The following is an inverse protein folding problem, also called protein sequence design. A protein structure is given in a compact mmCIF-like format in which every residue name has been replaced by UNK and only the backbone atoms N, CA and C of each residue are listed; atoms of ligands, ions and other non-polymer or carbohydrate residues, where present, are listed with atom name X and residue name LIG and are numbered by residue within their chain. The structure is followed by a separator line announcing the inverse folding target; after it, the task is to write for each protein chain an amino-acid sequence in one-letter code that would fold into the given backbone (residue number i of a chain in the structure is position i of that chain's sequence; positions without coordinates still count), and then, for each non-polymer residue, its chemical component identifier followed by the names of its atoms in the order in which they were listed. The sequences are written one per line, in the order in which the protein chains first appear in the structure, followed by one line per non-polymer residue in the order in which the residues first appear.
data_IF_887056935066
#
_entry.id   IF_887056935066
#
_cell.length_a   1.000
_cell.length_b   1.000
_cell.length_c   1.000
_cell.angle_alpha   90.00
_cell.angle_beta   90.00
_cell.angle_gamma   90.00
#
_symmetry.space_group_name_H-M   'P 1'
#
loop_
_entity.id
_entity.type
_entity.pdbx_description
1 polymer ?
#
# COMPACT_ATOMS: atom_id res chain seq x y z
N UNK A 1 -3.80 24.71 31.57
CA UNK A 1 -2.64 23.48 30.97
C UNK A 1 -3.31 22.93 29.49
N UNK A 2 -2.13 23.92 28.34
CA UNK A 2 -2.78 22.83 27.45
C UNK A 2 -2.21 21.38 26.58
N UNK A 3 -2.70 20.15 26.65
CA UNK A 3 -2.41 19.39 26.42
C UNK A 3 -1.74 19.29 24.80
N UNK A 4 -0.86 18.79 24.37
CA UNK A 4 -0.07 18.54 23.24
C UNK A 4 -0.36 17.01 22.69
N UNK A 5 -1.46 17.09 21.59
CA UNK A 5 -1.78 15.68 21.01
C UNK A 5 -0.32 15.21 19.68
N UNK A 6 0.67 14.62 20.37
CA UNK A 6 1.47 14.42 19.29
C UNK A 6 0.44 13.46 18.49
N UNK A 7 0.23 13.95 17.42
CA UNK A 7 -0.06 13.87 16.00
C UNK A 7 0.34 14.03 14.83
N UNK A 8 1.64 13.53 14.22
CA UNK A 8 1.91 14.23 13.10
C UNK A 8 1.61 14.48 11.71
N UNK A 9 1.37 15.45 11.54
CA UNK A 9 0.57 16.18 10.78
C UNK A 9 1.26 15.81 8.79
N UNK A 10 -0.38 15.23 8.72
CA UNK A 10 -0.59 14.81 7.27
C UNK A 10 -0.40 13.20 6.31
N UNK A 11 -0.70 12.53 7.85
CA UNK A 11 -0.76 10.77 7.12
C UNK A 11 -2.39 10.87 6.35
N UNK A 12 -2.76 11.03 5.34
CA UNK A 12 -3.94 11.04 4.60
C UNK A 12 -4.21 9.35 4.35
N UNK A 13 -5.41 8.84 4.88
CA UNK A 13 -5.32 7.41 4.29
C UNK A 13 -7.10 7.38 3.62
N UNK A 14 -7.13 6.57 2.55
CA UNK A 14 -8.14 6.25 1.73
C UNK A 14 -8.91 4.89 2.43
N UNK A 15 -10.00 5.05 3.27
CA UNK A 15 -10.69 3.87 4.07
C UNK A 15 -11.51 2.18 2.96
N UNK A 16 -11.83 2.98 2.16
CA UNK A 16 -12.33 2.86 0.94
C UNK A 16 -11.25 1.99 -0.35
N UNK A 17 -10.33 3.01 -0.39
CA UNK A 17 -9.38 1.86 -1.16
C UNK A 17 -8.30 1.34 -0.45
N UNK A 18 -8.45 1.38 0.54
CA UNK A 18 -7.78 0.60 1.88
C UNK A 18 -8.35 -0.94 1.98
N UNK A 19 -9.73 -1.02 2.14
CA UNK A 19 -10.76 -1.95 1.99
C UNK A 19 -10.75 -2.85 0.47
N UNK A 20 -10.32 -1.95 -0.52
CA UNK A 20 -10.62 -2.72 -1.85
C UNK A 20 -9.28 -3.49 -2.02
N UNK A 21 -8.42 -2.67 -1.95
CA UNK A 21 -6.89 -3.10 -1.71
C UNK A 21 -6.85 -4.58 -0.79
N UNK A 22 -7.22 -4.57 0.15
CA UNK A 22 -7.32 -5.92 1.45
C UNK A 22 -8.29 -7.18 0.39
N UNK A 23 -8.69 -6.85 0.12
CA UNK A 23 -10.23 -7.73 -0.46
C UNK A 23 -9.78 -8.52 -1.93
N UNK A 24 -9.10 -7.43 -2.64
CA UNK A 24 -7.93 -7.98 -3.99
C UNK A 24 -7.11 -8.45 -3.38
N UNK A 25 -5.87 -8.30 -2.58
CA UNK A 25 -4.83 -9.19 -1.76
C UNK A 25 -5.71 -10.20 -1.03
N UNK A 26 -6.35 -10.29 -0.64
CA UNK A 26 -7.24 -11.61 -0.14
C UNK A 26 -7.83 -12.19 -1.07
N UNK A 27 -8.69 -12.19 -1.98
CA UNK A 27 -9.00 -13.18 -2.93
C UNK A 27 -7.59 -13.94 -4.03
N UNK A 28 -6.41 -12.81 -4.16
CA UNK A 28 -5.07 -13.45 -5.00
C UNK A 28 -4.72 -13.99 -3.54
N UNK A 29 -4.22 -14.16 -2.50
CA UNK A 29 -3.59 -14.97 -1.32
C UNK A 29 -4.31 -16.14 -1.45
N UNK A 30 -5.76 -16.19 -1.18
CA UNK A 30 -6.43 -17.55 -1.41
C UNK A 30 -6.12 -18.25 -2.59
N UNK A 31 -5.59 -17.91 -3.99
CA UNK A 31 -5.46 -18.45 -4.86
C UNK A 31 -4.33 -19.14 -5.42
N UNK A 32 -3.13 -18.13 -4.76
CA UNK A 32 -2.01 -18.22 -5.28
C UNK A 32 -0.53 -18.44 -4.28
N UNK A 33 -1.47 -18.36 -2.70
CA UNK A 33 -0.91 -18.59 -1.27
C UNK A 33 -0.42 -17.19 -1.21
N UNK A 34 -0.57 -16.46 0.27
CA UNK A 34 -0.38 -15.11 0.94
C UNK A 34 0.98 -14.86 1.02
N UNK A 35 2.12 -15.36 0.60
CA UNK A 35 3.49 -15.33 0.66
C UNK A 35 3.71 -14.41 -0.74
N UNK A 36 3.07 -15.16 -1.72
CA UNK A 36 3.42 -14.83 -3.08
C UNK A 36 2.54 -13.25 -3.27
N UNK A 37 1.71 -12.64 -2.40
CA UNK A 37 1.12 -11.72 -2.71
C UNK A 37 1.70 -10.19 -1.68
N UNK A 38 1.89 -8.95 -2.47
CA UNK A 38 2.27 -7.96 -2.06
C UNK A 38 1.54 -6.83 -1.78
N UNK A 39 0.89 -5.93 -0.73
CA UNK A 39 0.08 -4.54 -0.99
C UNK A 39 1.69 -3.64 -0.84
N UNK A 40 1.72 -2.59 -1.69
CA UNK A 40 2.75 -1.56 -1.37
C UNK A 40 2.04 -0.29 -1.72
N UNK A 41 2.53 0.75 -0.69
CA UNK A 41 1.86 2.02 -0.66
C UNK A 41 2.76 3.11 -0.38
N UNK A 42 2.47 4.43 -0.64
CA UNK A 42 3.36 5.61 -0.56
C UNK A 42 3.17 6.30 0.74
N UNK A 43 2.08 5.85 1.70
CA UNK A 43 1.49 6.49 3.34
C UNK A 43 1.97 5.58 4.03
N UNK A 44 2.70 5.50 4.82
CA UNK A 44 2.18 4.79 5.96
C UNK A 44 1.25 4.83 6.65
N UNK A 45 0.13 5.22 6.80
CA UNK A 45 -0.96 5.46 6.83
C UNK A 45 -1.95 4.15 6.55
N UNK A 46 -1.58 4.27 5.26
CA UNK A 46 -2.66 3.68 4.40
C UNK A 46 -1.55 1.84 4.94
N UNK A 47 -0.27 1.56 4.78
CA UNK A 47 -0.16 0.52 4.87
C UNK A 47 -0.07 0.06 6.09
N UNK A 48 -0.66 0.89 7.10
CA UNK A 48 -0.83 0.30 8.26
C UNK A 48 -2.62 -0.14 8.82
N UNK A 49 -3.51 0.70 7.93
CA UNK A 49 -4.55 0.38 7.83
C UNK A 49 -4.72 -1.31 6.87
N UNK A 50 -4.32 -1.40 5.88
CA UNK A 50 -4.37 -2.08 4.97
C UNK A 50 -3.73 -3.89 5.76
N UNK A 51 -3.09 -3.43 6.47
CA UNK A 51 -2.03 -4.70 7.46
C UNK A 51 -3.37 -5.04 8.52
N UNK A 52 -3.81 -3.37 9.45
CA UNK A 52 -5.22 -3.80 9.93
C UNK A 52 -5.66 -4.84 9.77
N UNK A 53 -6.73 -4.29 8.13
CA UNK A 53 -8.07 -5.01 7.69
C UNK A 53 -7.41 -6.47 7.33
N UNK A 54 -6.34 -6.90 6.50
CA UNK A 54 -6.10 -8.35 6.33
C UNK A 54 -5.62 -9.10 7.31
N UNK A 55 -5.36 -8.27 8.56
CA UNK A 55 -4.79 -9.27 9.89
C UNK A 55 -5.97 -9.62 10.07
N UNK A 56 -7.27 -8.54 10.88
CA UNK A 56 -8.77 -8.98 10.90
C UNK A 56 -9.62 -10.55 9.85
N UNK A 57 -8.94 -10.83 8.66
CA UNK A 57 -9.22 -11.77 7.81
C UNK A 57 -8.55 -12.76 7.87
N UNK A 58 -7.73 -13.11 8.89
CA UNK A 58 -6.72 -13.94 9.25
C UNK A 58 -5.28 -14.36 7.73
N UNK A 59 -5.35 -13.21 7.26
CA UNK A 59 -3.81 -12.69 5.76
C UNK A 59 -3.14 -12.06 6.70
N UNK A 60 -2.59 -12.52 7.47
CA UNK A 60 -1.74 -11.38 8.17
C UNK A 60 -0.05 -12.09 7.62
N UNK A 61 -0.20 -12.59 6.86
CA UNK A 61 0.87 -13.75 5.75
C UNK A 61 1.20 -12.81 4.54
N UNK A 62 -0.08 -11.55 4.43
CA UNK A 62 0.74 -11.09 2.85
C UNK A 62 1.36 -9.89 3.80
N UNK A 63 2.40 -9.60 2.97
CA UNK A 63 3.01 -8.41 2.82
C UNK A 63 2.72 -7.26 2.33
N UNK A 64 2.69 -6.29 3.53
CA UNK A 64 2.21 -4.78 3.60
C UNK A 64 3.04 -4.00 3.42
N UNK A 65 3.60 -2.79 2.81
CA UNK A 65 4.83 -2.30 3.03
C UNK A 65 4.96 -1.18 2.73
N UNK A 66 5.97 -0.20 2.56
CA UNK A 66 6.13 0.96 1.83
C UNK A 66 7.04 0.36 0.53
N UNK A 67 6.58 1.54 -0.44
CA UNK A 67 7.70 0.88 -1.82
C UNK A 67 9.07 1.50 -1.52
N UNK A 68 9.46 2.34 -0.41
CA UNK A 68 11.18 2.16 0.25
C UNK A 68 11.50 0.95 1.20
N UNK A 69 10.72 0.44 1.42
CA UNK A 69 10.90 -1.00 2.09
C UNK A 69 10.66 -2.27 0.85
N UNK A 70 10.56 -1.95 0.05
CA UNK A 70 10.53 -2.98 -1.12
C UNK A 70 11.50 -3.34 -2.00
N UNK A 71 12.53 -2.52 -1.61
CA UNK A 71 13.63 -2.80 -2.67
C UNK A 71 14.59 -4.04 -2.37
N UNK A 72 14.42 -4.82 -3.58
CA UNK A 72 15.52 -5.91 -3.05
C UNK A 72 15.13 -7.54 -2.72
N UNK A 73 13.20 -7.23 -2.53
CA UNK A 73 12.54 -8.33 -2.47
C UNK A 73 11.77 -8.14 -3.63
N UNK A 74 11.42 -9.70 -4.30
CA UNK A 74 10.14 -9.95 -5.48
C UNK A 74 8.72 -11.10 -5.05
N UNK A 75 8.01 -10.68 -5.46
CA UNK A 75 6.43 -11.21 -5.06
C UNK A 75 6.12 -11.23 -6.79
N UNK A 76 5.40 -12.73 -6.66
CA UNK A 76 4.60 -12.89 -8.12
C UNK A 76 3.33 -12.15 -8.09
N UNK A 77 2.78 -11.16 -7.14
CA UNK A 77 1.67 -10.37 -7.33
C UNK A 77 1.85 -9.01 -6.28
N UNK A 78 1.94 -8.39 -6.48
CA UNK A 78 1.76 -6.93 -6.43
C UNK A 78 0.96 -5.73 -6.86
N UNK A 79 -0.09 -5.12 -5.33
CA UNK A 79 -0.92 -4.27 -5.33
C UNK A 79 -0.31 -3.30 -4.39
N UNK A 80 -0.43 -1.88 -5.55
CA UNK A 80 -0.11 -0.91 -5.01
C UNK A 80 -1.59 0.10 -4.82
N UNK A 81 -1.30 0.72 -4.05
CA UNK A 81 -2.68 1.72 -3.27
C UNK A 81 -2.26 2.78 -3.30
N UNK A 82 -2.43 3.80 -4.76
CA UNK A 82 -1.93 5.16 -4.48
C UNK A 82 -2.36 6.22 -3.27
N UNK A 83 -3.67 6.03 -2.58
CA UNK A 83 -4.47 6.87 -2.02
C UNK A 83 -5.01 8.33 -2.40
N UNK A 84 -4.49 8.58 -3.64
CA UNK A 84 -4.78 10.13 -4.63
C UNK A 84 -4.62 9.58 -5.96
N UNK A 85 -6.21 9.55 -6.04
CA UNK A 85 -6.74 9.77 -7.64
C UNK A 85 -7.07 11.53 -7.52
N UNK A 86 -6.45 12.51 -7.69
CA UNK A 86 -7.22 13.48 -8.32
C UNK A 86 -7.61 13.51 -9.76
N UNK A 87 -8.92 13.41 -9.64
CA UNK A 87 -9.47 13.61 -10.90
C UNK A 87 -9.30 15.01 -11.58
N UNK A 88 -7.80 15.36 -12.28
CA UNK A 88 -7.64 16.57 -12.61
C UNK A 88 -6.66 16.96 -12.74
N UNK A 89 -5.31 16.56 -13.50
CA UNK A 89 -3.85 17.37 -13.55
C UNK A 89 -2.76 17.86 -12.43
N UNK A 90 -3.14 17.59 -10.88
CA UNK A 90 -1.94 17.81 -10.09
C UNK A 90 -1.06 16.54 -10.30
N UNK A 91 0.21 17.17 -10.56
CA UNK A 91 0.94 16.43 -10.58
C UNK A 91 0.98 14.73 -9.94
N UNK A 92 0.82 13.80 -10.60
CA UNK A 92 1.34 12.48 -10.48
C UNK A 92 2.88 12.33 -9.68
N UNK A 93 2.76 12.75 -8.75
CA UNK A 93 4.17 12.94 -7.89
C UNK A 93 4.82 10.59 -7.75
N UNK A 94 3.56 10.44 -8.74
CA UNK A 94 3.93 8.53 -8.95
C UNK A 94 4.51 8.82 -9.74
N UNK A 95 4.42 9.01 -11.08
CA UNK A 95 5.11 8.89 -12.60
C UNK A 95 5.48 10.84 -12.99
N UNK A 96 5.95 11.23 -12.00
CA UNK A 96 6.98 12.20 -12.16
C UNK A 96 7.93 11.93 -11.84
N UNK A 97 8.68 10.87 -11.30
CA UNK A 97 9.78 9.85 -10.96
C UNK A 97 10.12 8.32 -11.59
N UNK A 98 10.64 8.55 -12.74
CA UNK A 98 11.15 7.77 -13.88
C UNK A 98 11.55 6.76 -13.27
N UNK A 99 12.29 6.67 -11.95
CA UNK A 99 13.39 5.84 -11.08
C UNK A 99 12.51 4.83 -10.42
N UNK A 100 11.37 6.16 -9.94
CA UNK A 100 10.32 5.07 -8.84
C UNK A 100 9.48 4.35 -9.52
N UNK A 101 9.03 4.61 -10.88
CA UNK A 101 8.33 3.66 -11.91
C UNK A 101 8.73 2.60 -12.49
N UNK A 102 10.03 2.92 -13.02
CA UNK A 102 10.83 1.46 -13.17
C UNK A 102 10.93 0.53 -12.25
N UNK A 103 11.52 1.28 -11.10
CA UNK A 103 11.09 0.03 -9.97
C UNK A 103 9.70 -0.72 -9.52
N UNK A 104 8.79 0.10 -9.66
CA UNK A 104 7.26 -0.83 -10.02
C UNK A 104 7.39 -2.19 -10.33
N UNK A 105 7.56 -1.32 -11.98
CA UNK A 105 6.93 -2.30 -12.90
C UNK A 105 8.09 -3.44 -13.33
N UNK A 106 9.33 -3.39 -12.82
CA UNK A 106 9.78 -4.36 -13.17
C UNK A 106 9.99 -5.89 -11.84
N UNK A 107 9.20 -5.04 -11.00
CA UNK A 107 8.94 -6.26 -9.73
C UNK A 107 7.62 -6.64 -9.84
N UNK A 108 7.41 -7.67 -11.38
CA UNK A 108 6.46 -7.98 -12.04
C UNK A 108 6.80 -9.46 -12.79
#
# INVERSE_FOLDING_TARGET
VRTVSSGGVGSRCNIEEANRAAHLASDLARKVGAKSVAVLSWYNSQVAKVTEILRRSGLGDVHVGSIATAQGSEWDYVILSAVRCENGGGSLGLVADPHNFNVALTRA
#
